data_IF_299785609494
#
_entry.id   IF_299785609494
#
_cell.length_a   1.000
_cell.length_b   1.000
_cell.length_c   1.000
_cell.angle_alpha   90.00
_cell.angle_beta   90.00
_cell.angle_gamma   90.00
#
_symmetry.space_group_name_H-M   'P 1'
#
loop_
_entity.id
_entity.type
_entity.pdbx_description
1 polymer ?
#
# COMPACT_ATOMS: atom_id res chain seq x y z
N UNK A 1 1.31 38.50 -5.72
CA UNK A 1 0.06 37.33 -5.97
C UNK A 1 -0.05 36.76 -4.77
N UNK A 2 -1.10 36.92 -3.98
CA UNK A 2 -1.91 36.71 -2.37
C UNK A 2 -2.50 34.97 -2.35
N UNK A 3 -1.38 34.73 -1.80
CA UNK A 3 -1.43 33.10 -1.26
C UNK A 3 -2.57 33.42 0.21
N UNK A 4 -3.45 34.04 -0.31
CA UNK A 4 -4.47 33.99 1.00
C UNK A 4 -5.73 33.14 1.00
N UNK A 5 -5.75 33.10 2.01
CA UNK A 5 -7.28 32.13 1.90
C UNK A 5 -8.13 31.13 1.57
N UNK A 6 -7.31 29.61 1.20
CA UNK A 6 -7.33 28.55 0.46
C UNK A 6 -7.07 28.20 2.07
N UNK A 7 -8.25 28.14 3.21
CA UNK A 7 -7.69 26.78 3.99
C UNK A 7 -8.48 25.95 3.61
N UNK A 8 -7.52 24.77 3.31
CA UNK A 8 -7.69 23.91 2.39
C UNK A 8 -9.10 22.86 2.92
N UNK A 9 -10.23 22.44 1.83
CA UNK A 9 -11.58 22.18 2.24
C UNK A 9 -10.80 20.98 3.03
N UNK A 10 -9.91 20.06 3.03
CA UNK A 10 -9.60 18.97 3.93
C UNK A 10 -9.38 19.36 5.38
N UNK A 11 -8.83 20.51 5.84
CA UNK A 11 -8.67 20.93 7.05
C UNK A 11 -9.88 20.84 8.08
N UNK A 12 -11.16 21.48 7.14
CA UNK A 12 -12.31 21.68 7.42
C UNK A 12 -13.28 20.38 7.49
N UNK A 13 -12.76 19.44 6.73
CA UNK A 13 -13.22 18.31 6.31
C UNK A 13 -13.13 17.48 7.47
N UNK A 14 -11.16 17.47 7.95
CA UNK A 14 -10.89 16.97 9.48
C UNK A 14 -11.90 17.46 11.06
N UNK A 15 -11.56 18.47 10.93
CA UNK A 15 -12.71 19.17 12.17
C UNK A 15 -14.12 19.08 12.11
N UNK A 16 -14.85 18.68 10.97
CA UNK A 16 -15.99 18.54 11.24
C UNK A 16 -16.08 16.87 11.39
N UNK A 17 -15.39 15.85 10.88
CA UNK A 17 -15.30 14.78 10.78
C UNK A 17 -14.97 14.46 12.48
N UNK A 18 -14.18 14.91 13.21
CA UNK A 18 -13.65 14.71 14.28
C UNK A 18 -15.11 15.44 15.18
N UNK A 19 -16.25 16.17 14.96
CA UNK A 19 -16.90 16.64 15.76
C UNK A 19 -18.15 15.34 15.69
N UNK A 20 -18.72 14.96 14.48
CA UNK A 20 -19.57 13.99 13.63
C UNK A 20 -19.08 12.82 14.78
N UNK A 21 -18.06 11.88 14.40
CA UNK A 21 -17.27 11.12 14.83
C UNK A 21 -17.38 11.49 16.60
N UNK A 22 -18.34 11.82 17.11
CA UNK A 22 -18.52 12.33 18.60
C UNK A 22 -18.04 11.33 19.62
N UNK A 23 -16.81 10.50 19.72
CA UNK A 23 -16.48 9.44 20.88
C UNK A 23 -16.59 9.90 21.71
N UNK A 24 -17.50 11.21 22.37
CA UNK A 24 -17.66 11.57 23.62
C UNK A 24 -18.33 10.85 24.81
N UNK A 25 -18.73 9.04 23.83
CA UNK A 25 -19.14 8.72 24.87
C UNK A 25 -18.27 7.56 25.36
N UNK A 26 -16.74 7.48 24.74
CA UNK A 26 -15.45 6.82 25.12
C UNK A 26 -15.32 7.28 26.00
N UNK A 27 -14.89 6.71 27.07
CA UNK A 27 -14.21 7.11 28.63
C UNK A 27 -12.42 7.56 28.21
N UNK A 28 -12.42 8.91 28.85
CA UNK A 28 -11.01 9.52 28.67
C UNK A 28 -9.77 8.45 28.60
N UNK A 29 -10.00 7.76 29.42
CA UNK A 29 -9.06 6.96 29.90
C UNK A 29 -8.44 6.04 28.62
N UNK A 30 -9.42 5.58 27.16
CA UNK A 30 -9.46 5.11 26.14
C UNK A 30 -8.52 5.93 25.20
N UNK A 31 -8.83 7.24 25.15
CA UNK A 31 -8.31 7.94 24.14
C UNK A 31 -7.10 8.16 24.81
N UNK A 32 -6.43 8.29 26.09
CA UNK A 32 -5.01 8.25 25.97
C UNK A 32 -4.23 7.04 25.71
N UNK A 33 -4.60 6.08 25.99
CA UNK A 33 -4.21 4.94 25.51
C UNK A 33 -3.96 3.86 24.26
N UNK A 34 -4.77 4.94 23.42
CA UNK A 34 -4.89 4.73 22.18
C UNK A 34 -3.70 5.63 21.14
N UNK A 35 -2.80 6.57 21.87
CA UNK A 35 -2.05 7.33 21.25
C UNK A 35 -0.72 7.03 21.43
N UNK A 36 -0.57 5.73 22.12
CA UNK A 36 0.94 5.61 22.37
C UNK A 36 1.39 4.38 21.74
N UNK A 37 0.79 3.53 21.26
CA UNK A 37 0.90 2.03 19.98
C UNK A 37 1.19 2.55 19.05
N UNK A 38 2.41 2.90 18.49
CA UNK A 38 3.30 2.67 17.63
C UNK A 38 3.00 0.74 16.66
N UNK A 39 3.44 0.91 15.33
CA UNK A 39 3.55 -0.60 14.99
C UNK A 39 4.17 -1.00 15.37
N UNK A 40 4.32 -2.31 16.17
CA UNK A 40 4.50 -3.56 16.49
C UNK A 40 5.36 -4.30 15.74
N UNK A 41 6.93 -4.19 15.28
CA UNK A 41 7.71 -5.09 14.35
C UNK A 41 8.21 -6.25 14.86
N UNK A 42 8.21 -7.62 14.15
CA UNK A 42 8.47 -8.39 14.05
C UNK A 42 9.89 -9.19 12.99
N UNK A 43 10.85 -9.72 13.76
CA UNK A 43 12.16 -10.11 12.60
C UNK A 43 12.54 -11.12 12.50
N UNK A 44 13.09 -11.93 11.64
CA UNK A 44 13.30 -12.98 11.26
C UNK A 44 13.84 -13.26 10.22
N UNK A 45 15.38 -14.48 10.37
CA UNK A 45 15.92 -14.61 9.17
C UNK A 45 15.10 -15.78 8.78
N UNK A 46 15.17 -15.34 7.17
CA UNK A 46 14.83 -16.58 5.84
C UNK A 46 15.50 -17.73 6.40
N UNK A 47 14.81 -18.49 5.72
CA UNK A 47 15.59 -20.38 6.66
C UNK A 47 16.53 -20.05 4.79
N UNK A 48 17.29 -21.33 5.25
CA UNK A 48 18.45 -21.47 4.57
C UNK A 48 17.98 -22.68 3.21
N UNK A 49 17.98 -22.52 1.56
CA UNK A 49 17.31 -23.21 0.39
C UNK A 49 18.34 -24.41 0.89
N UNK A 50 17.60 -25.47 1.11
CA UNK A 50 18.30 -26.42 -0.02
C UNK A 50 19.10 -26.55 -1.21
N UNK A 51 19.96 -27.23 -1.54
CA UNK A 51 21.06 -27.19 -2.96
C UNK A 51 20.32 -27.22 -3.91
N UNK A 52 18.99 -28.67 -3.62
CA UNK A 52 18.48 -29.37 -4.59
C UNK A 52 17.00 -28.38 -4.74
N UNK A 53 17.42 -27.59 -4.33
CA UNK A 53 15.49 -26.97 -4.32
C UNK A 53 16.24 -25.33 -5.50
N UNK A 54 17.70 -25.26 -5.36
CA UNK A 54 17.98 -23.71 -5.96
C UNK A 54 17.79 -24.23 -7.75
N UNK A 55 18.04 -25.32 -8.01
CA UNK A 55 17.75 -25.56 -9.72
C UNK A 55 16.52 -25.30 -10.40
N UNK A 56 15.37 -25.49 -8.97
CA UNK A 56 13.67 -25.25 -9.56
C UNK A 56 13.77 -23.37 -9.85
N UNK A 57 14.26 -22.80 -8.92
CA UNK A 57 14.28 -21.05 -9.06
C UNK A 57 14.54 -20.57 -10.21
N UNK A 58 15.85 -21.10 -10.78
CA UNK A 58 16.61 -20.55 -11.92
C UNK A 58 15.97 -20.90 -13.70
N UNK A 59 14.76 -21.67 -12.77
CA UNK A 59 13.63 -22.10 -14.28
C UNK A 59 12.13 -20.99 -14.31
N UNK A 60 12.21 -19.96 -13.08
CA UNK A 60 10.86 -19.38 -12.54
C UNK A 60 10.65 -18.76 -14.01
N UNK A 61 11.24 -18.18 -15.30
CA UNK A 61 10.96 -17.33 -16.38
C UNK A 61 10.52 -18.36 -17.33
N UNK A 62 10.29 -19.68 -17.16
CA UNK A 62 9.93 -20.46 -18.27
C UNK A 62 9.03 -20.91 -18.15
N UNK A 63 7.98 -20.66 -17.02
CA UNK A 63 6.68 -20.72 -17.14
C UNK A 63 5.37 -20.98 -17.66
N UNK A 64 5.78 -20.94 -19.21
CA UNK A 64 4.73 -21.08 -20.46
C UNK A 64 4.55 -22.29 -21.17
N UNK A 65 4.86 -23.31 -20.23
CA UNK A 65 4.41 -24.65 -20.53
C UNK A 65 3.69 -25.64 -20.29
N UNK A 66 2.92 -26.34 -20.34
CA UNK A 66 2.03 -27.37 -19.84
C UNK A 66 2.71 -27.89 -18.60
N UNK A 67 3.70 -27.82 -18.12
CA UNK A 67 4.52 -27.83 -16.74
C UNK A 67 4.65 -27.07 -16.04
N UNK A 68 4.02 -26.06 -16.47
CA UNK A 68 4.20 -25.04 -15.43
C UNK A 68 3.76 -24.91 -14.43
N UNK A 69 2.20 -25.75 -14.46
CA UNK A 69 1.67 -25.90 -13.01
C UNK A 69 2.65 -26.77 -11.73
N UNK A 70 3.10 -27.74 -12.52
CA UNK A 70 4.16 -27.98 -11.40
C UNK A 70 5.20 -27.74 -11.54
N UNK A 71 5.44 -27.00 -12.13
CA UNK A 71 6.91 -25.58 -11.76
C UNK A 71 6.82 -24.52 -10.70
N UNK A 72 5.42 -24.15 -11.04
CA UNK A 72 4.88 -22.88 -10.09
C UNK A 72 4.66 -23.61 -8.80
N UNK A 73 4.42 -24.33 -8.44
CA UNK A 73 3.75 -24.82 -7.14
C UNK A 73 4.93 -25.77 -6.49
N UNK A 74 5.67 -26.33 -6.91
CA UNK A 74 7.19 -26.62 -6.49
C UNK A 74 7.87 -25.13 -6.18
N UNK A 75 7.94 -24.51 -7.07
CA UNK A 75 8.65 -23.04 -6.50
C UNK A 75 8.18 -21.97 -5.45
N UNK A 76 6.46 -22.59 -5.77
CA UNK A 76 6.01 -21.68 -4.19
C UNK A 76 6.13 -21.99 -3.01
N UNK A 77 6.29 -23.83 -3.28
CA UNK A 77 6.49 -24.78 -1.70
C UNK A 77 7.76 -24.15 -1.01
N UNK A 78 8.65 -24.44 -2.31
CA UNK A 78 9.83 -23.65 -1.61
C UNK A 78 10.35 -21.91 -1.12
N UNK A 79 9.73 -21.33 -2.01
CA UNK A 79 9.63 -20.09 -1.37
C UNK A 79 8.51 -19.66 -0.01
N UNK A 80 7.40 -20.76 0.43
CA UNK A 80 6.60 -20.70 1.15
C UNK A 80 7.86 -21.41 2.23
N UNK A 81 8.31 -22.28 2.26
CA UNK A 81 9.45 -23.02 3.32
C UNK A 81 10.40 -21.94 3.34
N UNK A 82 11.20 -20.97 2.53
CA UNK A 82 12.02 -20.28 3.31
C UNK A 82 11.51 -19.17 4.51
N UNK A 83 10.20 -19.13 4.27
CA UNK A 83 9.82 -18.25 5.58
C UNK A 83 9.51 -18.16 6.72
N UNK A 84 10.00 -17.27 7.57
CA UNK A 84 10.27 -17.35 8.79
C UNK A 84 8.94 -17.70 9.57
N UNK A 85 9.09 -19.33 10.38
CA UNK A 85 7.99 -19.35 11.79
C UNK A 85 6.91 -18.56 11.89
N UNK A 86 7.86 -17.35 12.71
CA UNK A 86 6.98 -16.28 13.27
C UNK A 86 6.45 -15.51 11.98
N UNK A 87 6.92 -15.33 10.75
CA UNK A 87 6.02 -14.77 9.96
C UNK A 87 4.75 -15.56 9.35
N UNK A 88 5.30 -16.63 9.09
CA UNK A 88 3.74 -17.59 8.73
C UNK A 88 2.54 -17.98 9.76
N UNK A 89 3.54 -17.33 11.23
CA UNK A 89 1.90 -17.69 12.26
C UNK A 89 0.93 -15.87 12.11
N UNK A 90 2.05 -15.08 11.81
CA UNK A 90 1.45 -13.51 11.75
C UNK A 90 0.43 -13.37 10.46
N UNK A 91 1.03 -14.32 9.38
CA UNK A 91 0.20 -14.68 7.98
C UNK A 91 -1.21 -15.31 8.28
N UNK A 92 -1.04 -15.92 9.69
CA UNK A 92 -2.78 -17.15 9.97
C UNK A 92 -3.33 -16.34 10.34
N UNK A 93 -2.84 -15.66 10.99
CA UNK A 93 -3.73 -14.36 11.89
C UNK A 93 -4.28 -13.36 11.25
N UNK A 94 -3.73 -12.83 10.39
CA UNK A 94 -3.86 -11.59 9.72
C UNK A 94 -4.49 -11.02 8.45
N UNK A 95 -3.54 -12.47 7.86
CA UNK A 95 -3.82 -11.89 6.31
C UNK A 95 -5.42 -12.39 5.71
N UNK A 96 -6.33 -13.03 6.22
CA UNK A 96 -7.43 -12.94 5.94
C UNK A 96 -7.50 -14.59 5.61
N UNK A 97 -6.47 -15.54 5.31
CA UNK A 97 -6.51 -16.64 4.39
C UNK A 97 -5.67 -17.53 5.76
N UNK A 98 -6.53 -18.84 5.18
CA UNK A 98 -5.62 -19.95 6.19
C UNK A 98 -4.57 -20.41 5.34
N UNK A 99 -3.32 -21.00 6.41
CA UNK A 99 -2.22 -21.07 5.56
C UNK A 99 -2.02 -21.90 4.72
N UNK A 100 -3.01 -22.51 4.35
CA UNK A 100 -2.82 -23.24 2.81
C UNK A 100 -3.43 -22.81 1.63
N UNK A 101 -4.45 -22.11 1.83
CA UNK A 101 -5.21 -21.15 0.94
C UNK A 101 -3.79 -20.32 1.13
N UNK A 102 -2.61 -19.56 1.53
CA UNK A 102 -1.86 -18.99 1.53
C UNK A 102 -0.93 -19.17 0.51
N UNK A 103 -0.40 -20.43 0.91
CA UNK A 103 0.67 -21.55 0.06
C UNK A 103 -0.10 -21.97 -1.35
N UNK A 104 -1.27 -22.05 -1.65
CA UNK A 104 -1.51 -22.11 -3.27
C UNK A 104 -2.10 -21.21 -3.78
N UNK A 105 -1.97 -20.28 -3.31
CA UNK A 105 -2.57 -18.56 -3.56
C UNK A 105 -1.05 -18.48 -4.48
N UNK A 106 0.32 -18.46 -3.80
CA UNK A 106 1.51 -18.29 -4.91
C UNK A 106 1.92 -19.01 -5.35
N UNK A 107 1.24 -20.38 -5.59
CA UNK A 107 1.41 -20.88 -7.01
C UNK A 107 0.61 -20.48 -7.86
N UNK A 108 -0.78 -19.94 -7.47
CA UNK A 108 -1.56 -19.55 -8.47
C UNK A 108 -1.12 -18.22 -8.82
N UNK A 109 -0.49 -17.55 -8.36
CA UNK A 109 -0.20 -15.73 -8.43
C UNK A 109 1.16 -15.77 -9.16
N UNK A 110 2.45 -17.01 -8.85
CA UNK A 110 3.39 -16.79 -9.35
C UNK A 110 3.13 -16.69 -11.36
N UNK A 111 2.28 -17.89 -11.98
CA UNK A 111 1.72 -18.20 -12.45
C UNK A 111 1.48 -16.79 -13.59
N UNK A 112 0.63 -16.27 -13.34
CA UNK A 112 -0.31 -14.98 -13.57
C UNK A 112 0.47 -13.66 -13.48
N UNK A 113 1.91 -13.84 -12.94
CA UNK A 113 2.53 -12.68 -12.96
C UNK A 113 3.35 -12.61 -14.42
N UNK A 114 3.46 -11.52 -14.51
CA UNK A 114 4.37 -11.93 -16.08
C UNK A 114 5.97 -12.02 -15.69
N UNK A 115 6.82 -12.42 -16.76
CA UNK A 115 7.81 -13.32 -16.65
C UNK A 115 9.19 -12.57 -15.70
N UNK A 116 9.18 -11.32 -16.26
CA UNK A 116 9.63 -10.42 -15.76
C UNK A 116 9.57 -10.13 -13.76
N UNK A 117 8.16 -9.90 -13.59
CA UNK A 117 7.86 -9.41 -12.28
C UNK A 117 8.17 -11.27 -11.53
N UNK A 118 7.81 -12.48 -12.10
CA UNK A 118 8.14 -13.18 -11.54
C UNK A 118 9.48 -13.49 -11.29
N UNK A 119 10.37 -13.69 -12.64
CA UNK A 119 11.44 -13.89 -12.25
C UNK A 119 12.09 -12.71 -11.37
N UNK A 120 11.86 -11.52 -11.03
CA UNK A 120 12.46 -10.59 -9.76
C UNK A 120 12.31 -11.04 -8.55
N UNK A 121 10.69 -11.54 -8.42
CA UNK A 121 10.47 -12.23 -7.17
C UNK A 121 10.72 -13.51 -6.71
N UNK A 122 10.93 -14.47 -7.83
CA UNK A 122 12.09 -15.69 -7.39
C UNK A 122 13.71 -15.46 -7.07
N UNK A 123 13.99 -14.12 -7.73
CA UNK A 123 15.23 -14.10 -7.56
C UNK A 123 15.67 -13.43 -6.16
N UNK A 124 14.71 -12.88 -5.37
CA UNK A 124 14.88 -12.00 -4.74
C UNK A 124 14.86 -13.20 -3.50
N UNK A 125 13.21 -13.34 -3.56
CA UNK A 125 13.61 -15.30 -2.35
C UNK A 125 14.63 -15.81 -2.37
N UNK A 126 15.19 -16.44 -3.63
CA UNK A 126 16.16 -16.86 -3.28
C UNK A 126 17.50 -16.70 -2.82
N UNK A 127 17.76 -15.37 -2.88
CA UNK A 127 19.02 -14.84 -2.44
C UNK A 127 18.91 -14.61 -0.74
N UNK A 128 17.36 -14.01 -0.64
CA UNK A 128 17.48 -13.99 0.85
C UNK A 128 17.79 -15.37 1.53
N UNK A 129 17.07 -16.38 1.32
CA UNK A 129 17.27 -17.56 1.81
C UNK A 129 18.71 -18.13 2.00
N UNK A 130 19.21 -17.70 0.69
CA UNK A 130 21.30 -18.13 0.12
C UNK A 130 21.65 -17.47 1.33
N UNK A 131 21.55 -16.20 1.70
CA UNK A 131 22.06 -15.06 2.40
C UNK A 131 21.42 -15.93 4.10
N UNK A 132 20.53 -16.38 4.36
CA UNK A 132 19.59 -16.41 5.56
C UNK A 132 19.30 -15.00 5.88
N UNK A 133 18.94 -13.79 5.28
CA UNK A 133 18.67 -12.53 5.10
C UNK A 133 18.08 -12.44 6.39
N UNK A 134 18.00 -11.28 6.63
CA UNK A 134 16.89 -10.73 8.04
C UNK A 134 15.79 -9.52 7.30
N UNK A 135 14.65 -9.95 7.50
CA UNK A 135 13.15 -9.06 7.19
C UNK A 135 12.85 -8.97 8.61
N UNK A 136 12.16 -7.52 8.69
CA UNK A 136 10.91 -8.01 9.54
C UNK A 136 9.75 -7.43 8.92
N UNK A 137 8.77 -7.37 9.81
CA UNK A 137 7.02 -7.37 9.24
C UNK A 137 6.48 -6.66 11.02
N UNK A 138 5.20 -6.32 10.38
CA UNK A 138 4.44 -5.72 11.08
C UNK A 138 3.48 -6.89 11.94
N UNK A 139 3.69 -6.84 13.45
CA UNK A 139 2.72 -8.03 13.66
C UNK A 139 1.31 -8.01 13.73
N UNK A 140 0.88 -6.56 13.18
CA UNK A 140 -0.53 -6.15 12.90
C UNK A 140 -0.22 -5.60 11.77
N UNK A 141 -0.34 -6.29 10.55
CA UNK A 141 -0.19 -4.67 9.42
C UNK A 141 -1.18 -3.95 9.15
N UNK A 142 -2.30 -4.58 9.67
CA UNK A 142 -3.46 -3.31 9.56
C UNK A 142 -4.16 -3.17 8.04
N UNK A 143 -3.29 -4.32 6.79
CA UNK A 143 -3.94 -4.18 5.48
C UNK A 143 -3.86 -6.19 5.15
N UNK A 144 -4.70 -6.40 4.32
CA UNK A 144 -4.86 -7.70 4.14
C UNK A 144 -4.30 -8.15 2.30
N UNK A 145 -4.70 -9.82 2.28
CA UNK A 145 -3.80 -9.92 0.83
C UNK A 145 -4.81 -9.31 -0.15
N UNK A 146 -6.83 -9.03 -0.23
CA UNK A 146 -7.52 -9.07 -0.53
C UNK A 146 -6.82 -7.24 -1.09
N UNK A 147 -6.42 -6.56 -0.42
CA UNK A 147 -5.72 -5.10 -0.67
C UNK A 147 -4.87 -4.80 -2.07
N UNK A 148 -4.26 -6.59 -2.27
CA UNK A 148 -3.20 -6.27 -3.58
C UNK A 148 -3.60 -7.12 -4.45
N UNK A 149 -3.22 -6.74 -5.52
CA UNK A 149 -3.59 -7.68 -6.87
C UNK A 149 -3.18 -8.94 -6.52
N UNK A 150 -1.77 -9.56 -6.32
CA UNK A 150 -1.50 -10.70 -5.82
C UNK A 150 -0.39 -10.70 -4.37
N UNK A 151 -0.89 -12.17 -3.85
CA UNK A 151 -0.05 -12.65 -2.94
C UNK A 151 1.43 -12.21 -2.67
N UNK A 152 2.38 -11.70 -4.12
CA UNK A 152 3.56 -11.20 -4.40
C UNK A 152 4.03 -10.05 -3.92
N UNK A 153 2.72 -9.04 -4.14
CA UNK A 153 2.44 -7.42 -4.31
C UNK A 153 2.29 -7.36 -2.37
N UNK A 154 1.37 -8.31 -1.77
CA UNK A 154 1.26 -8.21 -0.15
C UNK A 154 2.64 -8.68 0.27
N UNK A 155 3.12 -9.69 0.10
CA UNK A 155 4.45 -9.63 0.85
C UNK A 155 5.61 -8.77 0.72
N UNK A 156 5.34 -7.48 -0.21
CA UNK A 156 6.35 -6.76 -0.48
C UNK A 156 6.18 -6.01 -0.17
N UNK A 157 4.79 -5.44 0.77
CA UNK A 157 4.23 -4.51 1.32
C UNK A 157 4.47 -5.13 2.67
N UNK A 158 4.71 -5.70 3.08
CA UNK A 158 4.21 -6.66 4.49
C UNK A 158 5.96 -7.09 4.94
N UNK A 159 7.22 -6.85 3.77
CA UNK A 159 8.70 -7.22 4.43
C UNK A 159 9.34 -5.77 4.82
N UNK A 160 9.55 -5.41 5.52
CA UNK A 160 10.77 -4.52 5.64
C UNK A 160 12.04 -4.78 6.72
N UNK A 161 13.01 -3.75 5.65
CA UNK A 161 14.30 -3.47 5.74
C UNK A 161 14.66 -3.59 7.37
N UNK A 162 15.05 -4.12 8.22
CA UNK A 162 15.78 -4.04 9.12
C UNK A 162 15.62 -3.04 10.34
N UNK A 163 16.96 -2.33 9.42
CA UNK A 163 17.47 -0.89 10.01
C UNK A 163 16.47 0.08 9.63
N UNK A 164 15.38 -0.18 9.62
CA UNK A 164 14.22 0.90 8.94
C UNK A 164 13.27 0.95 9.75
N UNK A 165 12.82 -0.41 10.87
CA UNK A 165 11.76 -0.41 11.80
C UNK A 165 11.09 0.47 12.17
N UNK A 166 12.35 1.85 13.00
CA UNK A 166 11.77 2.79 13.70
C UNK A 166 11.93 3.77 12.72
N UNK A 167 11.79 4.12 11.68
CA UNK A 167 11.80 5.05 10.84
C UNK A 167 10.12 5.58 10.78
N UNK A 168 9.73 6.83 10.64
CA UNK A 168 8.90 7.64 10.31
C UNK A 168 7.74 6.74 9.57
N UNK A 169 7.81 5.85 8.64
CA UNK A 169 7.41 4.87 8.11
C UNK A 169 8.62 4.11 7.42
N UNK A 170 9.11 2.39 8.23
CA UNK A 170 9.65 1.55 7.75
C UNK A 170 9.93 1.44 6.57
N UNK A 171 10.96 0.69 6.18
CA UNK A 171 10.83 0.91 4.73
C UNK A 171 11.35 -0.31 4.04
N UNK A 172 10.69 -0.47 2.67
CA UNK A 172 10.65 -2.33 1.97
C UNK A 172 12.14 -2.29 1.37
N UNK A 173 12.01 -3.23 1.17
CA UNK A 173 13.42 -3.87 0.30
C UNK A 173 13.03 -3.33 -1.10
N UNK A 174 13.98 -2.32 -2.13
CA UNK A 174 14.01 -1.62 -3.16
C UNK A 174 13.81 -2.50 -4.40
N UNK A 175 15.13 -3.47 -4.18
CA UNK A 175 15.26 -4.72 -5.12
C UNK A 175 13.98 -6.04 -5.05
N UNK A 176 13.17 -5.77 -4.26
CA UNK A 176 11.73 -6.87 -4.43
C UNK A 176 10.72 -5.70 -5.13
N UNK A 177 10.09 -6.78 -6.16
CA UNK A 177 8.76 -5.40 -7.09
C UNK A 177 8.16 -4.79 -5.87
N UNK A 178 7.31 -3.69 -5.91
CA UNK A 178 6.68 -3.25 -5.40
C UNK A 178 5.14 -3.47 -5.02
N UNK A 179 4.84 -4.71 -6.33
CA UNK A 179 3.30 -5.21 -6.36
C UNK A 179 2.32 -3.86 -6.46
N UNK A 180 0.94 -4.76 -6.87
CA UNK A 180 0.20 -3.41 -7.30
C UNK A 180 -1.02 -3.45 -5.77
N UNK A 181 -1.51 -2.51 -5.79
CA UNK A 181 -3.01 -2.04 -4.72
C UNK A 181 -3.93 -2.81 -5.72
N UNK A 182 -4.48 -3.44 -5.23
CA UNK A 182 -6.10 -3.98 -5.43
C UNK A 182 -7.05 -2.80 -5.50
N UNK A 183 -7.18 -1.95 -6.60
CA UNK A 183 -8.16 -0.81 -6.70
C UNK A 183 -9.77 -1.03 -6.35
N UNK A 184 -10.49 -2.35 -6.51
CA UNK A 184 -11.26 -2.87 -6.60
C UNK A 184 -11.90 -2.92 -4.47
N UNK A 185 -10.89 -2.50 -3.95
CA UNK A 185 -11.02 -2.57 -2.93
C UNK A 185 -10.79 -1.45 -1.73
N UNK A 186 -11.75 -1.27 -0.45
CA UNK A 186 -11.07 0.14 0.34
C UNK A 186 -9.55 -0.13 1.00
N UNK A 187 -8.62 0.73 0.81
CA UNK A 187 -7.63 0.79 1.62
C UNK A 187 -7.18 1.58 3.17
N UNK A 188 -6.87 1.23 4.20
CA UNK A 188 -6.79 1.61 5.41
C UNK A 188 -5.36 2.06 5.18
N UNK A 189 -5.09 3.39 5.68
CA UNK A 189 -3.96 4.33 6.13
C UNK A 189 -4.56 4.21 7.62
N UNK A 190 -3.79 3.65 8.62
CA UNK A 190 -3.75 3.90 9.95
C UNK A 190 -2.44 3.31 10.59
N UNK A 191 -2.60 4.36 11.83
CA UNK A 191 -1.51 4.23 12.93
C UNK A 191 -0.45 2.90 12.73
N UNK A 192 -1.23 1.93 12.17
CA UNK A 192 -0.03 0.51 12.50
C UNK A 192 0.75 0.40 11.37
N UNK A 193 0.95 1.35 10.46
CA UNK A 193 1.47 1.69 9.33
C UNK A 193 2.27 2.16 9.65
N UNK A 194 2.92 3.36 10.46
CA UNK A 194 3.57 4.74 10.56
C UNK A 194 4.07 4.95 12.35
N UNK A 195 4.90 5.25 12.55
CA UNK A 195 5.37 5.83 13.88
C UNK A 195 4.98 7.51 13.96
N UNK A 196 3.60 7.88 14.33
CA UNK A 196 2.83 8.43 14.28
C UNK A 196 3.32 10.45 14.60
N UNK A 197 4.38 10.35 15.52
CA UNK A 197 5.40 11.72 15.88
C UNK A 197 6.42 11.70 14.92
N UNK A 198 6.86 10.49 14.59
CA UNK A 198 8.04 10.82 13.32
C UNK A 198 7.42 11.15 11.93
N UNK A 199 6.39 10.57 11.56
CA UNK A 199 5.72 10.79 10.15
C UNK A 199 5.66 12.30 10.42
N UNK A 200 4.49 13.06 11.70
CA UNK A 200 4.37 14.36 11.54
C UNK A 200 5.71 15.57 11.25
N UNK A 201 6.53 14.94 12.02
CA UNK A 201 8.13 15.65 11.87
C UNK A 201 8.39 15.75 10.63
N UNK A 202 8.22 14.24 9.86
CA UNK A 202 9.24 14.08 8.60
C UNK A 202 8.39 14.88 7.74
N UNK A 203 7.18 15.08 7.58
CA UNK A 203 6.11 15.34 6.50
C UNK A 203 6.25 17.00 6.72
N UNK A 204 6.67 17.54 8.30
CA UNK A 204 6.42 19.15 8.34
C UNK A 204 7.48 19.20 8.18
N UNK A 205 8.63 18.63 7.92
CA UNK A 205 10.15 19.29 7.35
C UNK A 205 10.16 18.91 6.11
N UNK A 206 9.63 17.70 5.42
CA UNK A 206 9.27 17.92 4.09
C UNK A 206 8.50 19.02 3.17
N UNK A 207 6.89 19.27 3.70
CA UNK A 207 6.06 19.27 3.08
C UNK A 207 5.72 21.03 3.49
N UNK A 208 6.03 21.46 4.96
CA UNK A 208 5.58 22.56 5.33
C UNK A 208 5.44 23.80 4.30
N UNK A 209 4.54 24.54 3.87
CA UNK A 209 4.20 25.68 2.94
C UNK A 209 4.52 25.41 1.68
N UNK A 210 4.69 23.85 1.03
CA UNK A 210 5.22 23.75 -0.16
C UNK A 210 4.09 22.61 -0.89
N UNK A 211 3.69 23.05 -2.17
CA UNK A 211 3.41 21.66 -2.81
C UNK A 211 4.11 21.41 -3.49
N UNK A 212 4.19 19.73 -3.59
CA UNK A 212 4.78 19.39 -4.74
C UNK A 212 4.13 18.46 -5.62
N UNK A 213 5.02 18.14 -6.41
CA UNK A 213 4.73 17.58 -7.68
C UNK A 213 4.81 16.20 -7.92
N UNK A 214 3.73 15.38 -8.27
CA UNK A 214 3.48 14.27 -8.15
C UNK A 214 4.63 12.96 -8.73
N UNK A 215 5.31 13.15 -9.06
CA UNK A 215 6.74 12.32 -9.61
C UNK A 215 7.65 12.94 -8.00
N UNK A 216 7.45 13.92 -7.56
CA UNK A 216 8.28 14.10 -6.53
C UNK A 216 7.79 13.15 -5.19
N UNK A 217 6.47 13.51 -5.04
CA UNK A 217 5.75 12.31 -4.29
C UNK A 217 6.02 10.67 -4.30
N UNK A 218 6.03 10.55 -5.10
CA UNK A 218 5.96 8.94 -5.81
C UNK A 218 7.19 8.26 -5.59
N UNK A 219 8.11 9.47 -5.95
CA UNK A 219 9.92 9.21 -5.67
C UNK A 219 10.01 8.85 -4.29
N UNK A 220 9.63 10.39 -3.28
CA UNK A 220 9.73 9.89 -1.82
C UNK A 220 8.88 8.76 -0.95
N UNK A 221 7.36 8.22 -1.58
CA UNK A 221 7.35 7.49 -1.26
C UNK A 221 7.13 5.70 -1.59
N UNK A 222 7.77 5.56 -2.90
CA UNK A 222 8.31 4.36 -3.32
C UNK A 222 8.65 3.74 -2.19
N UNK A 223 9.83 3.66 -1.09
CA UNK A 223 10.35 3.10 -0.53
C UNK A 223 9.93 2.53 1.02
N UNK A 224 8.46 3.22 0.55
CA UNK A 224 8.07 3.11 2.22
C UNK A 224 7.14 1.58 2.47
N UNK A 225 7.40 0.81 3.25
CA UNK A 225 6.80 -0.01 3.19
C UNK A 225 5.25 -0.20 3.37
N UNK A 226 4.53 -1.23 3.76
CA UNK A 226 3.10 -1.19 3.65
C UNK A 226 2.31 -1.06 2.91
N UNK A 227 0.58 -0.92 3.11
CA UNK A 227 0.08 -0.68 1.86
C UNK A 227 0.21 1.16 2.03
N UNK A 228 0.46 2.08 3.03
CA UNK A 228 0.57 3.17 2.81
C UNK A 228 1.44 3.84 1.66
N UNK A 229 2.79 2.88 1.27
CA UNK A 229 3.35 3.54 0.32
C UNK A 229 2.88 3.48 -1.08
N UNK A 230 2.19 2.40 -1.24
CA UNK A 230 1.41 2.09 -2.37
C UNK A 230 0.19 2.68 -2.75
N UNK A 231 -0.59 2.74 -1.56
CA UNK A 231 -1.56 3.68 -1.86
C UNK A 231 -1.38 4.48 -2.52
N UNK A 232 -0.53 5.74 -1.47
CA UNK A 232 0.04 7.13 -1.69
C UNK A 232 0.89 6.98 -3.32
N UNK A 233 1.40 5.71 -3.60
CA UNK A 233 1.99 6.05 -5.32
C UNK A 233 0.80 6.16 -6.22
N UNK A 234 -0.11 4.73 -6.21
CA UNK A 234 -0.74 4.72 -7.12
C UNK A 234 -1.98 5.83 -7.32
N UNK A 235 -2.70 6.55 -5.83
CA UNK A 235 -3.13 7.63 -5.62
C UNK A 235 -2.54 9.03 -6.52
N UNK A 236 -1.32 8.97 -6.62
CA UNK A 236 -0.37 10.15 -7.26
C UNK A 236 0.11 9.95 -8.61
N UNK A 237 -1.22 10.30 -9.91
CA UNK A 237 -1.41 9.80 -11.09
C UNK A 237 -0.01 10.95 -11.89
N UNK A 238 0.56 10.75 -12.88
CA UNK A 238 1.21 11.47 -13.66
C UNK A 238 0.06 12.26 -14.44
N UNK A 239 0.16 13.13 -14.67
CA UNK A 239 -0.09 13.62 -15.86
C UNK A 239 -2.23 13.72 -15.73
N UNK A 240 -2.66 13.59 -14.52
CA UNK A 240 -4.41 13.11 -14.67
C UNK A 240 -4.89 14.67 -13.62
N UNK A 241 -6.01 14.38 -14.11
CA UNK A 241 -7.11 15.03 -12.90
C UNK A 241 -8.17 14.27 -12.07
N UNK A 242 -8.09 14.57 -11.01
CA UNK A 242 -8.62 13.97 -9.83
C UNK A 242 -10.48 14.67 -10.30
N UNK A 243 -11.30 13.51 -10.76
CA UNK A 243 -12.58 13.54 -10.73
C UNK A 243 -13.10 13.21 -9.65
N UNK A 244 -14.28 13.35 -9.09
CA UNK A 244 -15.73 12.46 -8.99
C UNK A 244 -15.98 11.70 -10.19
N UNK A 245 -16.19 10.12 -9.56
CA UNK A 245 -17.25 9.20 -10.51
C UNK A 245 -18.49 9.76 -10.81
N UNK A 246 -18.92 9.47 -11.84
CA UNK A 246 -20.25 10.10 -12.19
C UNK A 246 -21.42 9.42 -11.62
N UNK A 247 -21.14 8.25 -10.85
CA UNK A 247 -22.63 7.54 -10.37
C UNK A 247 -22.21 7.53 -8.85
N UNK A 248 -21.23 8.00 -8.10
CA UNK A 248 -20.96 8.92 -6.88
C UNK A 248 -21.34 10.30 -6.42
N UNK A 249 -21.97 10.54 -5.24
CA UNK A 249 -21.91 11.82 -4.89
C UNK A 249 -20.67 12.41 -4.08
N UNK A 250 -20.06 12.89 -4.27
CA UNK A 250 -18.64 13.01 -3.75
C UNK A 250 -18.87 15.01 -2.97
N UNK A 251 -17.82 14.62 -2.10
CA UNK A 251 -17.95 16.45 -1.54
C UNK A 251 -17.58 17.20 -1.88
N UNK A 252 -18.71 18.58 -2.48
CA UNK A 252 -18.79 19.08 -2.66
C UNK A 252 -18.02 20.51 -1.88
N UNK A 253 -17.32 21.58 -2.48
CA UNK A 253 -16.84 22.47 -1.23
C UNK A 253 -16.77 22.34 0.15
N UNK A 254 -17.54 22.95 0.90
CA UNK A 254 -17.33 22.61 2.43
C UNK A 254 -17.89 21.52 2.66
N UNK A 255 -17.21 21.28 4.36
CA UNK A 255 -17.48 20.06 4.46
C UNK A 255 -19.02 19.70 5.46
N UNK A 256 -19.24 19.01 4.96
CA UNK A 256 -21.04 18.77 5.51
C UNK A 256 -20.86 17.24 6.24
N UNK A 257 -20.39 16.42 5.80
CA UNK A 257 -20.08 15.08 6.34
C UNK A 257 -19.15 14.22 5.62
N UNK A 258 -18.86 13.28 7.05
CA UNK A 258 -17.93 12.09 6.76
C UNK A 258 -18.07 10.68 6.09
N UNK A 259 -19.83 10.79 5.51
CA UNK A 259 -19.90 9.82 5.35
C UNK A 259 -19.90 9.90 3.02
N UNK A 260 -19.56 10.91 3.09
CA UNK A 260 -19.32 10.92 1.53
C UNK A 260 -17.88 11.22 1.12
N UNK A 261 -17.07 11.03 0.05
CA UNK A 261 -16.01 11.12 -0.59
C UNK A 261 -15.01 12.07 -0.72
N UNK A 262 -14.12 12.45 -0.23
CA UNK A 262 -13.48 13.68 -1.30
C UNK A 262 -12.57 13.23 -1.91
N UNK A 263 -12.88 14.33 -3.01
CA UNK A 263 -12.09 13.74 -4.51
C UNK A 263 -10.68 15.09 -3.77
N UNK A 264 -9.58 14.76 -3.81
CA UNK A 264 -8.29 15.36 -3.86
C UNK A 264 -7.94 16.46 -4.80
N UNK A 265 -7.84 17.63 -4.46
CA UNK A 265 -7.50 18.83 -6.10
C UNK A 265 -6.31 18.44 -6.77
N UNK A 266 -5.21 17.78 -5.76
CA UNK A 266 -3.71 17.88 -6.28
C UNK A 266 -3.37 16.74 -5.53
N UNK A 267 -1.84 15.90 -6.10
CA UNK A 267 -0.96 14.89 -4.97
C UNK A 267 -0.69 15.85 -3.49
N UNK A 268 -0.59 17.21 -3.15
CA UNK A 268 -0.56 17.91 -2.21
C UNK A 268 -1.61 17.43 -1.02
N UNK A 269 -3.14 17.12 -1.70
CA UNK A 269 -4.06 17.38 -0.92
C UNK A 269 -3.65 15.69 0.00
N UNK A 270 -3.25 14.47 -1.19
CA UNK A 270 -2.90 13.35 -0.31
C UNK A 270 -2.50 13.41 0.82
N UNK A 271 -1.17 13.87 0.91
CA UNK A 271 -0.16 14.17 2.27
C UNK A 271 -0.84 15.03 2.81
N UNK A 272 -1.60 15.72 2.89
CA UNK A 272 -2.46 16.92 4.13
C UNK A 272 -3.39 15.61 4.59
N UNK A 273 -4.14 15.43 3.55
CA UNK A 273 -5.04 13.81 4.29
C UNK A 273 -4.63 13.13 5.30
N UNK A 274 -3.20 12.35 5.24
CA UNK A 274 -2.34 11.93 5.89
C UNK A 274 -1.76 12.79 6.89
N UNK A 275 -1.36 13.78 6.97
CA UNK A 275 -0.89 14.48 7.93
C UNK A 275 -2.26 14.80 9.11
N UNK A 276 -3.33 15.51 8.46
CA UNK A 276 -4.30 15.52 9.09
C UNK A 276 -4.64 14.65 9.73
N UNK A 277 -5.01 12.94 9.48
CA UNK A 277 -5.62 11.93 9.43
C UNK A 277 -4.73 11.31 10.89
N UNK A 278 -3.25 11.62 10.63
CA UNK A 278 -2.45 10.78 12.00
C UNK A 278 -2.53 12.26 12.29
N UNK A 279 -2.81 13.22 12.61
CA UNK A 279 -2.62 14.41 13.63
C UNK A 279 -4.10 14.24 14.76
N UNK A 280 -5.27 13.93 13.77
CA UNK A 280 -6.18 13.66 14.16
C UNK A 280 -6.41 12.24 15.06
N UNK A 281 -5.84 11.38 14.90
CA UNK A 281 -5.48 9.61 15.06
C UNK A 281 -6.45 8.83 14.54
N UNK A 282 -6.98 9.08 13.42
CA UNK A 282 -8.15 8.78 12.61
C UNK A 282 -7.47 8.06 11.40
N UNK A 283 -8.25 6.70 11.06
CA UNK A 283 -7.97 6.45 9.61
C UNK A 283 -8.51 7.23 8.75
N UNK A 284 -7.44 6.71 7.41
CA UNK A 284 -7.41 7.62 6.34
C UNK A 284 -8.29 6.40 5.40
N UNK A 285 -9.06 6.63 4.64
CA UNK A 285 -9.92 5.45 3.78
C UNK A 285 -8.88 6.03 2.13
N UNK A 286 -8.72 5.22 1.75
CA UNK A 286 -8.47 5.61 0.25
C UNK A 286 -9.17 4.51 -0.91
N UNK A 287 -9.79 4.70 -1.76
CA UNK A 287 -10.90 4.28 -2.53
C UNK A 287 -10.48 4.35 -4.22
N UNK A 288 -10.60 3.51 -5.27
CA UNK A 288 -11.04 3.94 -6.66
C UNK A 288 -12.50 3.46 -6.78
N UNK A 289 -12.65 4.31 -8.19
CA UNK A 289 -13.78 3.87 -8.62
C UNK A 289 -14.46 2.36 -8.76
N UNK A 290 -13.40 1.65 -8.74
CA UNK A 290 -13.72 -0.22 -8.86
C UNK A 290 -13.95 -0.58 -7.39
N UNK A 291 -14.12 0.53 -6.44
CA UNK A 291 -13.83 -0.35 -5.03
C UNK A 291 -15.44 -0.72 -4.75
N UNK A 292 -14.94 -1.58 -3.94
CA UNK A 292 -16.73 -2.52 -3.85
C UNK A 292 -17.07 -3.26 -2.42
N UNK A 293 -18.00 -3.25 -1.73
CA UNK A 293 -17.92 -3.65 -0.55
C UNK A 293 -18.08 -2.78 0.85
N UNK A 294 -18.26 -3.15 2.17
CA UNK A 294 -18.60 -2.31 3.12
C UNK A 294 -17.07 -1.32 3.20
N UNK A 295 -17.61 -0.09 2.88
CA UNK A 295 -16.17 0.75 3.26
C UNK A 295 -15.89 0.91 5.17
N UNK A 296 -14.81 1.15 5.86
CA UNK A 296 -14.23 0.73 6.84
C UNK A 296 -15.00 2.73 7.35
N UNK A 297 -14.96 2.80 8.66
CA UNK A 297 -15.06 4.28 9.39
C UNK A 297 -13.70 4.69 8.99
N UNK A 298 -13.53 6.21 8.60
CA UNK A 298 -12.54 7.40 8.63
C UNK A 298 -12.49 8.52 7.41
N UNK A 299 -11.38 9.22 7.53
CA UNK A 299 -12.11 10.18 6.30
C UNK A 299 -11.74 9.52 5.34
N UNK A 300 -12.72 9.73 4.02
CA UNK A 300 -12.62 8.95 2.60
C UNK A 300 -11.85 9.77 1.63
N UNK A 301 -11.12 9.56 1.05
CA UNK A 301 -10.19 10.15 -0.63
C UNK A 301 -11.06 8.76 -1.52
N UNK A 302 -11.74 9.57 -2.24
CA UNK A 302 -11.94 8.98 -3.86
C UNK A 302 -10.95 9.46 -4.68
N UNK A 303 -10.38 8.10 -5.67
CA UNK A 303 -8.98 8.83 -6.51
C UNK A 303 -9.65 8.01 -7.75
N UNK A 304 -10.29 8.52 -8.58
CA UNK A 304 -10.68 8.84 -10.19
C UNK A 304 -10.26 9.52 -10.86
N UNK A 305 -9.26 8.95 -11.43
CA UNK A 305 -8.48 9.92 -12.73
C UNK A 305 -7.92 9.43 -13.95
N UNK A 306 -8.75 10.78 -14.72
CA UNK A 306 -8.94 10.44 -15.97
C UNK A 306 -7.55 11.11 -16.73
N UNK A 307 -7.36 10.49 -17.55
CA UNK A 307 -6.02 11.03 -18.61
C UNK A 307 -6.42 12.59 -19.14
N UNK A 308 -5.24 13.60 -18.91
CA UNK A 308 -5.25 14.73 -19.41
C UNK A 308 -6.18 14.85 -20.88
N UNK A 309 -5.51 14.34 -21.88
CA UNK A 309 -5.45 14.35 -22.98
C UNK A 309 -7.30 14.15 -23.39
N UNK A 310 -7.83 12.88 -22.29
CA UNK A 310 -9.29 12.74 -22.54
C UNK A 310 -10.27 14.11 -22.70
N UNK A 311 -9.64 14.82 -22.39
CA UNK A 311 -10.62 16.49 -21.99
C UNK A 311 -11.29 16.74 -23.78
N UNK A 312 -10.67 16.25 -24.56
CA UNK A 312 -10.99 16.42 -26.31
C UNK A 312 -10.67 15.24 -26.65
N UNK A 313 -11.79 14.24 -26.54
CA UNK A 313 -11.93 13.72 -27.86
C UNK A 313 -11.64 12.19 -27.48
N UNK A 314 -11.09 11.97 -26.76
CA UNK A 314 -11.04 10.25 -26.47
C UNK A 314 -11.92 8.97 -26.62
N UNK A 315 -11.07 7.96 -27.52
CA UNK A 315 -12.42 6.54 -28.04
C UNK A 315 -11.68 5.53 -26.72
N UNK A 316 -12.79 5.25 -25.75
CA UNK A 316 -11.97 4.23 -24.84
C UNK A 316 -11.69 3.11 -25.42
N UNK A 317 -11.70 2.79 -26.78
CA UNK A 317 -11.31 1.31 -27.51
C UNK A 317 -9.55 1.16 -27.99
N UNK A 318 -9.06 2.32 -27.63
CA UNK A 318 -7.38 2.60 -27.79
C UNK A 318 -6.73 1.83 -26.55
N UNK A 319 -6.11 0.71 -26.49
CA UNK A 319 -5.18 -0.03 -25.34
C UNK A 319 -4.70 1.30 -25.15
N UNK A 320 -4.34 1.64 -23.48
CA UNK A 320 -3.39 2.85 -23.18
C UNK A 320 -1.97 1.82 -23.06
N UNK A 321 -1.34 2.60 -23.95
CA UNK A 321 0.64 2.28 -24.07
C UNK A 321 0.68 2.23 -22.17
N UNK A 322 1.29 0.66 -21.59
CA UNK A 322 2.15 0.82 -20.44
C UNK A 322 3.25 1.34 -20.20
N UNK A 323 4.09 2.45 -19.39
CA UNK A 323 4.69 2.48 -19.15
C UNK A 323 6.03 1.89 -19.47
N UNK A 324 6.70 1.13 -20.34
CA UNK A 324 7.95 0.31 -20.29
C UNK A 324 8.96 0.76 -19.61
N UNK A 325 9.25 0.82 -18.22
CA UNK A 325 10.51 1.18 -17.39
C UNK A 325 10.36 1.16 -16.02
N UNK A 326 10.34 0.06 -15.81
CA UNK A 326 10.45 -0.50 -14.28
C UNK A 326 12.24 -1.49 -14.65
N UNK A 327 13.02 -1.38 -15.20
CA UNK A 327 14.02 -2.26 -15.76
C UNK A 327 15.09 -1.27 -15.76
N UNK A 328 15.63 -1.19 -14.70
CA UNK A 328 16.98 -0.22 -14.64
C UNK A 328 17.14 0.67 -13.93
N UNK A 329 17.41 0.74 -12.30
CA UNK A 329 18.25 1.76 -11.36
C UNK A 329 18.99 0.52 -10.45
#
# INVERSE_FOLDING_TARGET
>A
MEISSSRSTLRLVVEACLRQNDYRDAPPILRASQMTVGPSNQCGSFREIPVTELDWLDHAADLDSEEANDQAREISVTIFNLLPQAFLATIARYSGLEILDFRNRMATDLRELSASYRESYVLWFKNMGMGQETACWPSDPGFKVKHFTDIYGYLSAVFIKPGSVDDAIPKRFTDMPPGRVNRSAHHLIDKRQYHTQALLVSLKRQFIGRCISSTYLQDYVTDWAGSIGRVIYEATPWQRTYECPRWMTCQEGNVTSCNLPTVPESACEIINAVVLTAMASQPLIVSWDLATGPRPAGLWLMIDSIPVESREGYDPRKPILTPHNWAGR
#
